data_IF_674130687855
#
_entry.id   IF_674130687855
#
_cell.length_a   1.000
_cell.length_b   1.000
_cell.length_c   1.000
_cell.angle_alpha   90.00
_cell.angle_beta   90.00
_cell.angle_gamma   90.00
#
_symmetry.space_group_name_H-M   'P 1'
#
loop_
_entity.id
_entity.type
_entity.pdbx_description
1 polymer ?
#
# COMPACT_ATOMS: atom_id res chain seq x y z
N UNK A 1 -3.36 -1.59 -15.07
CA UNK A 1 -1.93 -1.96 -15.63
C UNK A 1 -1.50 -2.48 -16.93
N UNK A 2 -2.20 -4.37 -17.25
CA UNK A 2 -1.73 -4.39 -18.38
C UNK A 2 -2.26 -3.80 -19.58
N UNK A 3 -3.31 -2.97 -19.40
CA UNK A 3 -4.51 -1.94 -20.69
C UNK A 3 -3.16 -0.41 -20.93
N UNK A 4 -2.88 0.00 -19.71
CA UNK A 4 -2.09 1.44 -19.34
C UNK A 4 -1.14 1.20 -18.80
N UNK A 5 -0.07 -0.02 -19.59
CA UNK A 5 1.50 0.09 -18.62
C UNK A 5 2.36 1.35 -18.52
N UNK A 6 2.11 2.29 -18.94
CA UNK A 6 2.81 3.66 -19.17
C UNK A 6 2.06 4.42 -18.50
N UNK A 7 0.89 4.56 -17.77
CA UNK A 7 0.25 5.59 -16.96
C UNK A 7 -0.09 4.85 -15.56
N UNK A 8 0.16 3.79 -15.30
CA UNK A 8 -0.47 3.46 -13.74
C UNK A 8 0.89 2.55 -13.43
N UNK A 9 0.87 2.48 -12.35
CA UNK A 9 2.04 1.77 -11.48
C UNK A 9 1.37 1.32 -10.03
N UNK A 10 1.58 0.48 -9.21
CA UNK A 10 1.45 0.33 -7.74
C UNK A 10 2.51 0.17 -7.02
N UNK A 11 2.60 0.88 -5.76
CA UNK A 11 4.01 0.92 -4.90
C UNK A 11 4.32 -0.08 -4.38
N UNK A 12 5.18 -0.49 -4.05
CA UNK A 12 5.82 -2.19 -3.26
C UNK A 12 5.55 -1.35 -1.91
N UNK A 13 5.13 -2.03 -1.13
CA UNK A 13 4.93 -1.92 0.49
C UNK A 13 5.79 -2.45 1.38
N UNK A 14 5.68 -2.15 2.19
CA UNK A 14 6.58 -2.88 3.09
C UNK A 14 6.18 -3.82 4.20
N UNK A 15 6.58 -4.86 4.85
CA UNK A 15 5.73 -5.54 5.62
C UNK A 15 6.95 -6.19 6.96
N UNK A 16 6.69 -6.33 8.37
CA UNK A 16 6.84 -7.25 8.73
C UNK A 16 6.70 -8.45 9.02
N UNK A 17 6.09 -8.94 8.25
CA UNK A 17 5.35 -10.38 8.10
C UNK A 17 6.50 -11.15 7.12
N UNK A 18 6.82 -12.61 7.12
CA UNK A 18 7.83 -13.48 6.78
C UNK A 18 7.52 -13.25 5.02
N UNK A 19 7.81 -13.36 3.88
CA UNK A 19 7.60 -13.79 2.72
C UNK A 19 6.72 -15.24 3.15
N UNK A 20 5.75 -15.39 1.91
CA UNK A 20 5.24 -16.52 1.67
C UNK A 20 6.04 -17.17 0.55
N UNK A 21 5.53 -18.34 0.07
CA UNK A 21 6.17 -18.82 -1.18
C UNK A 21 5.94 -18.39 -2.58
N UNK A 22 6.53 -17.96 -3.04
CA UNK A 22 6.63 -17.31 -4.41
C UNK A 22 6.43 -15.80 -4.23
N UNK A 23 6.59 -15.18 -2.79
CA UNK A 23 6.78 -13.78 -2.81
C UNK A 23 8.19 -13.40 -2.78
N UNK A 24 8.59 -12.15 -3.59
CA UNK A 24 9.66 -11.79 -3.70
C UNK A 24 9.83 -10.55 -2.99
N UNK A 25 11.25 -10.07 -2.26
CA UNK A 25 11.47 -8.67 -1.73
C UNK A 25 11.61 -7.78 -2.77
N UNK A 26 10.70 -6.74 -2.60
CA UNK A 26 11.09 -5.53 -3.60
C UNK A 26 9.98 -5.41 -4.74
N UNK A 27 9.39 -6.77 -4.75
CA UNK A 27 8.57 -7.03 -5.84
C UNK A 27 6.91 -6.60 -5.15
N UNK A 28 6.59 -7.73 -4.19
CA UNK A 28 5.52 -7.83 -3.59
C UNK A 28 5.70 -7.25 -2.40
N UNK A 29 6.32 -7.37 -1.37
CA UNK A 29 6.80 -6.17 -0.64
C UNK A 29 8.18 -6.19 -0.36
N UNK A 30 8.63 -5.09 0.37
CA UNK A 30 9.55 -5.15 1.15
C UNK A 30 9.69 -5.63 2.68
N UNK A 31 9.90 -6.69 2.43
CA UNK A 31 10.13 -7.86 4.01
C UNK A 31 11.00 -7.53 5.09
N UNK A 32 10.85 -6.41 5.76
CA UNK A 32 11.51 -6.01 6.92
C UNK A 32 11.08 -6.42 7.91
N UNK A 33 12.76 -6.58 8.93
CA UNK A 33 12.08 -6.93 10.76
C UNK A 33 11.44 -5.71 11.44
N UNK A 34 10.95 -6.46 12.30
CA UNK A 34 10.43 -5.19 13.47
C UNK A 34 10.78 -4.26 13.78
N UNK A 35 11.61 -4.38 13.92
CA UNK A 35 12.82 -3.24 14.62
C UNK A 35 13.10 -2.12 13.59
N UNK A 36 13.55 -2.42 12.35
CA UNK A 36 13.70 -1.55 11.27
C UNK A 36 12.40 -1.32 11.42
N UNK A 37 11.01 -1.83 10.80
CA UNK A 37 9.78 -1.16 10.89
C UNK A 37 9.59 0.00 11.93
N UNK A 38 9.62 0.01 12.85
CA UNK A 38 9.60 0.82 14.02
C UNK A 38 10.68 1.81 13.96
N UNK A 39 11.73 1.99 13.31
CA UNK A 39 12.85 2.49 13.29
C UNK A 39 12.59 3.84 12.25
N UNK A 40 11.77 3.22 10.91
CA UNK A 40 11.47 3.84 9.72
C UNK A 40 9.71 4.37 9.85
N UNK A 41 9.42 4.13 10.65
CA UNK A 41 8.26 4.90 11.58
C UNK A 41 8.53 6.14 12.26
N UNK A 42 9.10 5.48 13.19
CA UNK A 42 9.87 7.29 13.90
C UNK A 42 10.47 7.78 13.36
N UNK A 43 11.28 7.93 12.17
CA UNK A 43 11.64 8.57 11.54
C UNK A 43 10.73 9.32 10.35
N UNK A 44 9.49 8.97 10.72
CA UNK A 44 8.46 9.56 9.60
C UNK A 44 8.57 8.91 8.01
N UNK A 45 9.22 8.06 7.92
CA UNK A 45 9.66 7.54 6.51
C UNK A 45 7.99 7.06 5.72
N UNK A 46 7.07 7.17 6.20
CA UNK A 46 5.79 6.12 5.96
C UNK A 46 4.51 7.18 5.79
N UNK A 47 3.94 7.00 4.62
CA UNK A 47 2.52 8.41 4.40
C UNK A 47 1.52 7.45 5.21
N UNK A 48 1.43 6.32 5.35
CA UNK A 48 0.72 5.43 6.16
C UNK A 48 1.18 4.08 6.51
N UNK A 49 0.76 3.45 8.29
CA UNK A 49 1.14 2.57 8.07
C UNK A 49 -0.06 1.78 9.11
N UNK A 50 -0.24 0.61 9.61
CA UNK A 50 -1.31 -0.50 9.99
C UNK A 50 -0.72 -1.66 10.47
N UNK A 51 -1.26 -1.65 11.42
CA UNK A 51 -1.64 -3.51 12.03
C UNK A 51 -2.06 -4.43 11.94
N UNK A 52 -2.08 -5.35 11.00
CA UNK A 52 -3.17 -6.24 10.95
C UNK A 52 -2.33 -7.67 11.43
N UNK A 53 -2.87 -8.07 12.11
CA UNK A 53 -2.95 -9.89 12.68
C UNK A 53 -1.39 -10.29 13.40
N UNK A 54 -0.78 -9.19 13.98
CA UNK A 54 0.33 -9.36 14.51
C UNK A 54 1.51 -8.68 13.86
N UNK A 55 1.49 -8.69 11.81
CA UNK A 55 2.37 -7.66 11.49
C UNK A 55 2.50 -6.36 10.79
N UNK A 56 3.09 -4.90 10.83
CA UNK A 56 2.99 -4.30 10.31
C UNK A 56 2.89 -3.86 9.09
N UNK A 57 2.15 -3.51 8.50
CA UNK A 57 2.30 -3.12 6.91
C UNK A 57 2.02 -1.74 6.78
N UNK A 58 3.31 -0.69 5.46
CA UNK A 58 3.18 0.62 5.41
C UNK A 58 3.39 1.39 4.32
N UNK A 59 2.98 1.95 3.82
CA UNK A 59 3.47 2.51 2.37
C UNK A 59 4.62 3.57 2.66
N UNK A 60 5.91 3.42 1.91
CA UNK A 60 6.58 4.34 2.26
C UNK A 60 6.74 5.67 1.08
N UNK A 61 7.14 6.79 1.73
CA UNK A 61 7.24 7.99 0.95
C UNK A 61 8.11 7.69 0.02
N UNK A 62 9.20 6.97 0.27
CA UNK A 62 9.99 6.56 -1.19
C UNK A 62 9.20 5.41 -1.99
N UNK A 63 8.70 4.63 -1.61
CA UNK A 63 8.03 3.63 -2.44
C UNK A 63 7.05 4.50 -3.68
N UNK A 64 6.59 5.04 -2.86
CA UNK A 64 5.13 6.24 -4.04
C UNK A 64 6.30 7.07 -4.77
N UNK A 65 7.35 7.79 -4.45
CA UNK A 65 8.15 8.87 -5.01
C UNK A 65 9.08 7.91 -6.42
N UNK A 66 9.21 6.80 -5.90
CA UNK A 66 9.99 5.96 -6.91
C UNK A 66 8.82 5.26 -8.07
N UNK A 67 7.69 5.65 -7.72
CA UNK A 67 7.09 5.59 -9.09
C UNK A 67 6.61 6.60 -9.87
N UNK A 68 6.13 7.75 -8.85
CA UNK A 68 6.53 9.53 -9.16
C UNK A 68 7.44 9.72 -10.28
N UNK A 69 8.66 9.05 -10.53
CA UNK A 69 9.89 9.48 -10.85
C UNK A 69 9.76 8.49 -12.02
N UNK A 70 8.94 7.68 -12.41
CA UNK A 70 8.91 6.78 -13.51
C UNK A 70 7.77 7.67 -14.37
N UNK A 71 7.43 8.73 -14.08
CA UNK A 71 6.40 9.48 -14.79
C UNK A 71 4.78 8.96 -14.79
N UNK A 72 4.61 7.85 -13.73
CA UNK A 72 3.72 7.17 -13.83
C UNK A 72 2.74 7.55 -12.77
N UNK A 73 1.55 7.50 -12.61
CA UNK A 73 0.38 8.15 -11.54
C UNK A 73 0.37 6.57 -10.43
N UNK A 74 0.96 6.69 -9.14
CA UNK A 74 1.36 5.81 -8.13
C UNK A 74 -0.24 5.34 -8.02
N UNK A 75 -0.43 4.09 -7.73
CA UNK A 75 -2.08 3.64 -7.23
C UNK A 75 -1.47 2.48 -6.03
N UNK A 76 -2.00 3.24 -4.73
CA UNK A 76 -2.27 2.63 -3.73
C UNK A 76 -3.36 1.59 -3.60
N UNK A 77 -3.19 0.11 -2.98
CA UNK A 77 -4.09 -0.47 -2.57
C UNK A 77 -4.11 -0.83 -1.13
N UNK A 78 -4.81 -0.37 -0.32
CA UNK A 78 -4.53 0.09 1.16
C UNK A 78 -6.11 -0.07 2.32
N UNK A 79 -6.09 -0.54 3.26
CA UNK A 79 -7.23 -0.67 4.25
C UNK A 79 -7.46 0.69 4.26
N UNK A 80 -8.66 0.62 4.89
CA UNK A 80 -10.02 2.21 5.91
C UNK A 80 -8.73 3.27 6.27
N UNK A 81 -8.31 1.99 7.34
CA UNK A 81 -7.36 3.21 7.85
C UNK A 81 -6.05 3.61 7.30
N UNK A 82 -5.47 3.19 6.67
CA UNK A 82 -4.38 3.49 5.84
C UNK A 82 -5.13 5.02 5.13
N UNK A 83 -6.00 4.51 4.04
CA UNK A 83 -6.89 5.64 3.31
C UNK A 83 -7.34 6.48 4.47
N UNK A 84 -7.31 6.60 5.78
CA UNK A 84 -7.91 7.75 6.53
C UNK A 84 -6.20 8.45 6.98
N UNK A 85 -5.40 7.76 6.77
CA UNK A 85 -3.97 8.48 6.90
C UNK A 85 -3.65 9.38 5.66
N UNK A 86 -3.82 8.71 4.82
CA UNK A 86 -3.69 9.46 3.29
C UNK A 86 -4.22 10.94 3.41
N UNK A 87 -5.24 10.94 3.32
CA UNK A 87 -6.39 11.83 3.93
C UNK A 87 -6.24 12.97 4.24
N UNK A 88 -5.07 12.39 5.68
CA UNK A 88 -4.97 13.83 6.74
C UNK A 88 -3.04 14.13 6.71
N UNK A 89 -2.71 13.71 5.30
CA UNK A 89 -1.71 14.02 5.01
C UNK A 89 -1.79 15.22 3.89
N UNK A 90 -1.93 16.53 4.16
CA UNK A 90 -1.80 17.47 3.30
C UNK A 90 -1.41 17.27 2.37
N UNK A 91 0.04 17.10 2.13
CA UNK A 91 0.68 17.33 0.85
C UNK A 91 0.34 16.16 -0.03
N UNK A 92 -0.59 15.56 0.14
CA UNK A 92 -0.79 14.20 -1.57
C UNK A 92 -2.16 15.12 -2.19
N UNK A 93 -1.81 14.76 -3.23
CA UNK A 93 -3.13 15.81 -4.48
C UNK A 93 -3.79 14.42 -4.76
N UNK A 94 -4.55 13.31 -3.61
CA UNK A 94 -4.77 11.94 -3.82
C UNK A 94 -5.85 11.95 -4.09
N UNK A 95 -6.44 11.07 -5.62
CA UNK A 95 -7.61 10.77 -5.66
C UNK A 95 -7.94 9.25 -4.87
N UNK A 96 -9.28 9.70 -4.42
CA UNK A 96 -9.82 8.22 -3.50
C UNK A 96 -10.90 7.73 -4.30
N UNK A 97 -10.59 6.28 -4.85
CA UNK A 97 -11.86 5.32 -4.71
C UNK A 97 -12.44 4.53 -4.30
N UNK A 98 -13.23 4.46 -3.71
CA UNK A 98 -14.00 3.26 -2.83
C UNK A 98 -15.28 2.05 -3.81
N UNK A 99 -14.52 1.29 -4.22
CA UNK A 99 -15.59 0.20 -4.66
C UNK A 99 -16.44 -0.41 -3.74
N UNK A 100 -17.46 -0.22 -3.82
CA UNK A 100 -18.76 -0.71 -3.10
C UNK A 100 -19.42 -1.76 -3.76
N UNK A 101 -19.92 -2.48 -3.11
CA UNK A 101 -21.19 -3.45 -4.01
C UNK A 101 -22.59 -2.48 -4.06
N UNK A 102 -23.09 -2.49 -5.25
CA UNK A 102 -24.76 -1.90 -4.87
C UNK A 102 -25.71 -2.59 -3.72
N UNK A 103 -25.79 -3.84 -3.55
CA UNK A 103 -26.56 -4.31 -2.35
C UNK A 103 -25.36 -5.45 -2.00
N UNK A 104 -25.93 -6.60 -1.36
CA UNK A 104 -25.36 -7.54 -0.78
C UNK A 104 -25.47 -9.04 -1.56
N UNK A 105 -26.53 -8.93 -2.29
CA UNK A 105 -26.79 -9.97 -3.28
C UNK A 105 -25.79 -10.38 -4.04
N UNK A 106 -25.36 -8.66 -4.56
CA UNK A 106 -24.22 -9.51 -6.20
C UNK A 106 -23.30 -9.56 -5.22
N UNK A 107 -23.25 -9.76 -3.95
CA UNK A 107 -21.64 -10.38 -3.93
C UNK A 107 -21.93 -11.76 -3.79
N UNK A 108 -21.22 -12.55 -5.03
CA UNK A 108 -21.31 -14.15 -4.17
C UNK A 108 -20.86 -14.90 -3.33
N UNK A 109 -21.92 -15.33 -2.59
CA UNK A 109 -21.38 -15.58 -1.33
C UNK A 109 -20.85 -17.06 -1.84
N UNK A 110 -19.48 -17.36 -0.71
CA UNK A 110 -18.99 -18.65 -0.81
C UNK A 110 -20.10 -19.43 -0.30
N UNK A 111 -20.00 -20.52 -1.60
CA UNK A 111 -20.41 -21.88 -0.41
C UNK A 111 -19.53 -22.86 -0.75
#
# INVERSE_FOLDING_TARGET
MKEYPNSFAFSVSHTTRKPREGEEHGIHYWFVEQDEMQRMIAEGEFLEHATFGGNTYGTSKKSVSDVEKTGKICVLDIELQGVRNVKNHSSLNARFILIRPPSMDVLPYYR
#
